data_IF_912581330246
#
_entry.id   IF_912581330246
#
_cell.length_a   1.000
_cell.length_b   1.000
_cell.length_c   1.000
_cell.angle_alpha   90.00
_cell.angle_beta   90.00
_cell.angle_gamma   90.00
#
_symmetry.space_group_name_H-M   'P 1'
#
loop_
_entity.id
_entity.type
_entity.pdbx_description
1 polymer ?
#
# COMPACT_ATOMS: atom_id res chain seq x y z
N UNK A 1 27.00 -44.03 -40.52
CA UNK A 1 25.65 -43.07 -39.66
C UNK A 1 25.07 -43.45 -39.03
N UNK A 2 25.41 -43.08 -37.48
CA UNK A 2 23.58 -43.10 -36.49
C UNK A 2 24.14 -42.54 -35.21
N UNK A 3 23.29 -41.03 -35.71
CA UNK A 3 23.47 -39.99 -34.62
C UNK A 3 22.43 -40.32 -33.21
N UNK A 4 23.50 -40.57 -32.22
CA UNK A 4 22.25 -41.01 -31.31
C UNK A 4 21.65 -39.35 -30.80
N UNK A 5 20.41 -39.72 -31.14
CA UNK A 5 19.31 -38.55 -30.01
C UNK A 5 19.41 -38.63 -28.73
N UNK A 6 19.78 -36.83 -28.29
CA UNK A 6 19.71 -37.02 -27.14
C UNK A 6 18.31 -37.12 -26.06
N UNK A 7 18.47 -38.05 -25.38
CA UNK A 7 17.68 -38.74 -24.57
C UNK A 7 17.15 -36.99 -24.24
N UNK A 8 15.32 -37.07 -23.63
CA UNK A 8 14.40 -35.72 -23.01
C UNK A 8 14.38 -36.60 -21.66
N UNK A 9 15.44 -36.34 -20.97
CA UNK A 9 15.27 -36.17 -19.07
C UNK A 9 14.16 -35.35 -19.20
N UNK A 10 12.86 -35.44 -19.23
CA UNK A 10 11.62 -35.15 -18.66
C UNK A 10 11.26 -35.92 -17.05
N UNK A 11 11.99 -35.54 -16.23
CA UNK A 11 11.46 -35.60 -15.10
C UNK A 11 9.94 -35.09 -14.62
N UNK A 12 8.93 -35.67 -14.00
CA UNK A 12 7.81 -34.90 -14.26
C UNK A 12 7.75 -33.89 -13.26
N UNK A 13 7.24 -33.02 -13.04
CA UNK A 13 7.74 -31.75 -12.10
C UNK A 13 6.95 -32.23 -10.76
N UNK A 14 7.87 -32.05 -9.71
CA UNK A 14 7.33 -32.10 -8.44
C UNK A 14 6.32 -31.11 -8.09
N UNK A 15 5.31 -31.63 -7.06
CA UNK A 15 4.35 -30.69 -6.50
C UNK A 15 4.24 -29.90 -5.43
N UNK A 16 4.30 -29.03 -4.84
CA UNK A 16 4.45 -28.82 -3.54
C UNK A 16 2.85 -28.09 -2.48
N UNK A 17 2.59 -28.31 -1.86
CA UNK A 17 1.83 -27.42 -0.99
C UNK A 17 1.99 -25.97 -0.74
N UNK A 18 1.08 -24.94 -1.23
CA UNK A 18 0.62 -23.71 -1.00
C UNK A 18 1.25 -23.74 0.80
N UNK A 19 1.91 -22.90 1.65
CA UNK A 19 3.00 -22.38 2.64
C UNK A 19 1.40 -21.82 3.33
N UNK A 20 1.17 -22.38 4.59
CA UNK A 20 -0.25 -22.15 5.21
C UNK A 20 0.15 -20.41 5.33
N UNK A 21 0.84 -19.79 5.57
CA UNK A 21 1.26 -18.34 6.08
C UNK A 21 0.79 -17.56 4.81
N UNK A 22 0.43 -17.96 3.82
CA UNK A 22 0.47 -17.45 2.20
C UNK A 22 -1.09 -17.46 1.79
N UNK A 23 -1.81 -18.69 2.36
CA UNK A 23 -3.15 -19.14 1.97
C UNK A 23 -4.06 -18.11 2.60
N UNK A 24 -4.07 -17.24 3.45
CA UNK A 24 -4.94 -15.63 3.09
C UNK A 24 -4.87 -14.89 1.87
N UNK A 25 -3.76 -14.30 1.14
CA UNK A 25 -3.48 -13.86 0.05
C UNK A 25 -3.80 -14.61 -1.05
N UNK A 26 -3.90 -16.03 -1.19
CA UNK A 26 -4.98 -16.55 -2.25
C UNK A 26 -6.47 -16.62 -1.90
N UNK A 27 -7.01 -16.12 -0.87
CA UNK A 27 -8.29 -15.86 -1.02
C UNK A 27 -8.63 -14.24 -1.27
N UNK A 28 -7.44 -13.43 -0.45
CA UNK A 28 -7.46 -12.23 -1.07
C UNK A 28 -7.42 -11.99 -2.69
N UNK A 29 -6.59 -12.51 -3.39
CA UNK A 29 -6.15 -12.46 -4.64
C UNK A 29 -7.46 -13.16 -5.35
N UNK A 30 -8.25 -14.53 -5.03
CA UNK A 30 -9.30 -14.63 -5.65
C UNK A 30 -10.72 -13.86 -5.31
N UNK A 31 -10.97 -12.87 -4.46
CA UNK A 31 -11.81 -11.65 -4.10
C UNK A 31 -11.49 -10.89 -5.07
N UNK A 32 -10.29 -10.17 -5.20
CA UNK A 32 -9.86 -9.18 -6.09
C UNK A 32 -9.59 -9.51 -7.43
N UNK A 33 -10.18 -10.42 -8.26
CA UNK A 33 -10.71 -11.07 -9.65
C UNK A 33 -11.37 -10.10 -9.79
N UNK A 34 -12.61 -9.91 -8.90
CA UNK A 34 -13.83 -9.07 -8.93
C UNK A 34 -13.70 -7.44 -8.99
N UNK A 35 -12.42 -6.94 -9.12
CA UNK A 35 -12.00 -6.05 -9.22
C UNK A 35 -11.79 -5.28 -10.77
N UNK A 36 -11.84 -3.96 -10.98
CA UNK A 36 -11.78 -3.52 -12.83
C UNK A 36 -10.57 -2.45 -12.67
N UNK A 37 -9.39 -2.94 -12.13
CA UNK A 37 -8.38 -1.76 -12.01
C UNK A 37 -7.86 -1.03 -13.48
N UNK A 38 -7.49 -0.10 -13.27
CA UNK A 38 -7.23 0.88 -14.44
C UNK A 38 -5.59 1.20 -14.01
N UNK A 39 -4.68 1.60 -14.59
CA UNK A 39 -3.00 2.01 -13.98
C UNK A 39 -2.75 3.14 -14.95
N UNK A 40 -2.79 3.85 -14.01
CA UNK A 40 -1.52 5.16 -14.11
C UNK A 40 0.14 5.13 -13.42
N UNK A 41 0.57 6.19 -13.97
CA UNK A 41 2.18 6.10 -13.65
C UNK A 41 2.51 8.08 -14.31
N UNK A 42 3.32 8.26 -13.25
CA UNK A 42 4.21 9.29 -13.59
C UNK A 42 5.56 9.60 -12.87
N UNK A 43 6.26 10.34 -13.66
CA UNK A 43 7.15 10.91 -12.80
C UNK A 43 7.07 11.85 -11.75
N UNK A 44 7.74 12.51 -10.59
CA UNK A 44 7.96 12.70 -9.42
C UNK A 44 9.53 13.27 -8.63
N UNK A 45 9.56 14.54 -9.55
CA UNK A 45 10.68 15.25 -9.09
C UNK A 45 11.16 14.91 -7.65
N UNK A 46 11.95 14.33 -6.87
CA UNK A 46 11.55 14.21 -4.79
C UNK A 46 12.71 15.63 -4.77
N UNK A 47 13.28 16.49 -5.45
CA UNK A 47 14.15 17.08 -4.77
C UNK A 47 13.99 18.12 -3.72
N UNK A 48 12.97 18.59 -3.42
CA UNK A 48 12.28 18.94 -2.05
C UNK A 48 12.09 18.34 -1.25
N UNK A 49 11.48 16.54 -1.65
CA UNK A 49 11.65 15.84 -0.38
C UNK A 49 13.00 14.84 0.16
N UNK A 50 13.77 15.13 -0.86
CA UNK A 50 14.98 14.90 -0.71
C UNK A 50 15.89 16.23 0.31
N UNK A 51 15.76 17.13 -0.13
CA UNK A 51 16.00 18.31 0.69
C UNK A 51 15.75 18.59 1.89
N UNK A 52 14.29 18.02 2.33
CA UNK A 52 13.89 17.69 3.60
C UNK A 52 14.63 16.59 4.17
N UNK A 53 14.89 15.46 3.43
CA UNK A 53 15.38 14.54 4.05
C UNK A 53 16.59 14.84 4.89
N UNK A 54 17.49 15.40 3.89
CA UNK A 54 18.74 15.33 4.27
C UNK A 54 18.77 16.27 5.50
N UNK A 55 18.19 17.53 5.53
CA UNK A 55 17.96 18.07 6.98
C UNK A 55 17.50 17.45 8.18
N UNK A 56 16.29 16.76 8.19
CA UNK A 56 15.95 15.57 9.09
C UNK A 56 17.30 14.90 9.82
N UNK A 57 18.27 14.16 8.31
CA UNK A 57 18.95 13.55 9.12
C UNK A 57 19.86 13.52 10.12
N UNK A 58 20.45 15.17 9.46
CA UNK A 58 21.40 15.88 10.07
C UNK A 58 20.61 16.23 11.29
N UNK A 59 19.83 16.34 11.63
CA UNK A 59 19.03 16.38 12.98
C UNK A 59 18.55 15.46 13.80
N UNK A 60 19.42 13.92 13.12
CA UNK A 60 19.34 12.88 13.70
C UNK A 60 17.91 12.34 13.74
N UNK A 61 16.93 12.62 12.64
CA UNK A 61 15.65 11.99 12.73
C UNK A 61 15.95 10.68 11.55
N UNK A 62 15.06 9.82 11.49
CA UNK A 62 14.70 9.29 9.89
C UNK A 62 13.33 9.50 9.44
N UNK A 63 13.11 9.89 8.29
CA UNK A 63 12.31 9.69 6.97
C UNK A 63 12.14 9.66 6.34
N UNK A 64 11.57 8.08 6.01
CA UNK A 64 11.55 7.22 4.69
C UNK A 64 10.81 7.93 3.34
N UNK A 65 11.08 8.08 2.35
CA UNK A 65 10.31 8.35 1.26
C UNK A 65 9.19 7.80 0.96
N UNK A 66 8.60 6.63 1.82
CA UNK A 66 7.10 6.25 1.55
C UNK A 66 5.67 7.00 2.52
N UNK A 67 6.93 7.87 3.70
CA UNK A 67 5.89 8.39 5.00
C UNK A 67 5.62 9.65 4.21
N UNK A 68 6.61 10.30 3.07
CA UNK A 68 6.37 11.49 2.11
C UNK A 68 4.93 10.98 1.32
N UNK A 69 4.90 10.09 0.55
CA UNK A 69 3.51 9.70 -0.08
C UNK A 69 2.17 9.42 0.93
N UNK A 70 2.46 8.39 1.83
CA UNK A 70 1.18 8.42 2.83
C UNK A 70 0.86 9.86 2.94
N UNK A 71 1.68 10.66 3.84
CA UNK A 71 1.26 12.12 4.10
C UNK A 71 0.47 12.82 3.19
N UNK A 72 1.11 12.96 1.72
CA UNK A 72 0.42 13.73 0.22
C UNK A 72 -0.85 13.28 0.49
N UNK A 73 -0.76 11.51 -0.15
CA UNK A 73 -1.66 10.96 -0.31
C UNK A 73 -3.18 10.77 0.62
N UNK A 74 -2.60 10.88 2.17
CA UNK A 74 -3.75 10.98 2.85
C UNK A 74 -4.75 12.33 2.68
N UNK A 75 -3.71 13.58 2.83
CA UNK A 75 -4.26 15.00 2.54
C UNK A 75 -5.33 15.24 1.30
N UNK A 76 -4.53 14.50 0.04
CA UNK A 76 -5.17 15.00 -1.50
C UNK A 76 -6.38 14.00 -1.15
N UNK A 77 -6.51 12.43 -0.47
CA UNK A 77 -7.77 11.64 -0.57
C UNK A 77 -8.65 12.31 0.11
N UNK A 78 -8.26 13.07 1.33
CA UNK A 78 -9.15 13.60 2.21
C UNK A 78 -10.12 14.76 1.32
N UNK A 79 -9.77 15.05 0.52
CA UNK A 79 -10.14 16.23 -0.61
C UNK A 79 -11.04 15.36 -1.48
N UNK A 80 -10.91 14.22 -2.16
CA UNK A 80 -11.59 13.39 -2.78
C UNK A 80 -12.49 12.45 -2.40
N UNK A 81 -13.45 12.56 -2.03
CA UNK A 81 -14.04 11.58 -1.01
C UNK A 81 -14.68 10.35 -2.19
N UNK A 82 -15.09 10.61 -3.71
CA UNK A 82 -15.03 9.94 -4.40
C UNK A 82 -13.76 8.81 -4.64
N UNK A 83 -12.72 9.52 -4.58
CA UNK A 83 -11.27 8.46 -4.71
C UNK A 83 -11.17 7.79 -3.40
N UNK A 84 -11.71 8.28 -2.22
CA UNK A 84 -11.65 7.97 -0.96
C UNK A 84 -13.59 7.01 -0.56
N UNK A 85 -13.79 6.03 -1.65
CA UNK A 85 -14.61 4.98 -1.73
C UNK A 85 -14.35 3.80 -2.01
N UNK A 86 -15.00 2.69 -1.82
CA UNK A 86 -15.18 1.51 -2.24
C UNK A 86 -16.52 1.28 -2.46
N UNK A 87 -16.53 -0.31 -3.62
CA UNK A 87 -18.01 -0.36 -4.01
C UNK A 87 -18.13 -2.05 -3.79
N UNK A 88 -19.07 -1.86 -3.35
CA UNK A 88 -19.84 -3.97 -3.30
C UNK A 88 -21.41 -3.98 -3.83
N UNK A 89 -21.30 -5.33 -4.56
CA UNK A 89 -22.27 -5.53 -5.21
C UNK A 89 -22.13 -5.47 -6.73
N UNK A 90 -22.95 -6.68 -7.52
CA UNK A 90 -23.20 -7.18 -8.69
C UNK A 90 -23.85 -6.57 -9.35
N UNK A 91 -25.38 -7.04 -9.42
CA UNK A 91 -26.36 -6.99 -9.35
C UNK A 91 -27.27 -5.18 -9.09
N UNK A 92 -26.90 -5.09 -7.65
CA UNK A 92 -27.02 -3.68 -6.77
C UNK A 92 -25.73 -3.60 -6.15
N UNK A 93 -24.89 -2.15 -7.17
CA UNK A 93 -23.60 -1.90 -6.81
C UNK A 93 -24.05 -0.66 -5.82
N UNK A 94 -23.55 -0.98 -4.45
CA UNK A 94 -23.27 0.34 -3.80
C UNK A 94 -21.67 0.95 -2.96
N UNK A 95 -21.74 2.00 -3.33
CA UNK A 95 -20.81 2.74 -3.06
C UNK A 95 -20.83 3.27 -1.78
N UNK A 96 -20.09 3.23 -1.13
CA UNK A 96 -19.26 4.08 0.78
C UNK A 96 -18.14 4.78 0.32
N UNK A 97 -18.62 6.09 1.12
CA UNK A 97 -17.04 6.87 1.02
C UNK A 97 -16.85 7.01 2.37
N UNK A 98 -15.69 7.44 2.82
CA UNK A 98 -14.87 7.15 3.89
C UNK A 98 -14.23 8.54 4.60
N UNK A 99 -14.98 8.79 5.97
CA UNK A 99 -14.69 10.42 6.27
C UNK A 99 -13.19 10.19 6.97
N UNK A 100 -12.74 9.07 7.14
CA UNK A 100 -11.39 9.03 7.79
C UNK A 100 -10.68 8.44 6.32
N UNK A 101 -9.44 8.78 6.02
CA UNK A 101 -8.33 8.01 4.95
C UNK A 101 -7.19 7.53 5.79
N UNK A 102 -7.46 5.71 5.58
CA UNK A 102 -6.58 4.79 6.12
C UNK A 102 -5.69 4.51 5.26
N UNK A 103 -4.40 4.36 5.61
CA UNK A 103 -3.52 3.88 4.89
C UNK A 103 -3.26 1.85 5.15
N UNK A 104 -3.26 1.59 4.09
CA UNK A 104 -2.84 -0.30 3.80
C UNK A 104 -1.30 -0.29 3.35
N UNK A 105 -0.35 -0.49 4.19
CA UNK A 105 0.76 -0.42 3.65
C UNK A 105 1.29 -1.44 3.47
N UNK A 106 1.83 -2.13 2.54
CA UNK A 106 2.17 -3.47 2.54
C UNK A 106 3.80 -3.59 2.32
N UNK A 107 3.97 -4.48 3.68
CA UNK A 107 5.21 -4.91 4.32
C UNK A 107 5.70 -6.30 4.50
N UNK A 108 7.20 -6.35 3.85
CA UNK A 108 7.90 -7.50 3.72
C UNK A 108 7.91 -8.07 5.03
N UNK A 109 7.55 -9.21 5.25
CA UNK A 109 7.80 -10.00 7.01
C UNK A 109 8.11 -11.52 7.01
N UNK A 110 8.28 -11.84 8.40
CA UNK A 110 8.13 -13.29 8.39
C UNK A 110 7.47 -13.61 9.45
N UNK A 111 6.66 -14.75 9.06
CA UNK A 111 5.22 -15.55 9.94
C UNK A 111 5.77 -16.96 10.11
N UNK A 112 6.22 -17.49 11.34
CA UNK A 112 6.61 -18.63 11.27
C UNK A 112 8.08 -19.19 10.55
N UNK A 113 8.91 -18.02 10.65
CA UNK A 113 9.74 -18.57 9.85
C UNK A 113 9.94 -18.34 7.79
N UNK A 114 8.44 -17.96 7.70
CA UNK A 114 8.38 -18.02 6.02
C UNK A 114 8.02 -16.51 5.62
N UNK A 115 8.93 -16.16 4.76
CA UNK A 115 8.86 -14.90 4.26
C UNK A 115 7.20 -14.51 3.45
N UNK A 116 6.66 -13.24 3.94
CA UNK A 116 5.01 -13.20 3.55
C UNK A 116 5.05 -11.62 3.68
N UNK A 117 3.87 -11.51 3.06
CA UNK A 117 3.72 -9.38 2.36
C UNK A 117 2.58 -9.58 3.59
N UNK A 118 2.76 -8.89 4.58
CA UNK A 118 1.49 -8.98 5.59
C UNK A 118 1.06 -7.03 5.50
N UNK A 119 -0.23 -6.97 5.41
CA UNK A 119 -0.50 -5.61 5.56
C UNK A 119 -0.29 -4.81 6.57
N UNK A 120 0.30 -3.71 7.56
CA UNK A 120 -0.08 -2.77 8.31
C UNK A 120 -0.63 -1.80 7.84
N UNK A 121 -2.22 -1.22 8.97
CA UNK A 121 -3.12 -0.57 8.64
C UNK A 121 -2.71 0.59 9.70
N UNK A 122 -2.82 2.37 8.87
CA UNK A 122 -1.98 2.88 9.58
C UNK A 122 -3.89 4.09 9.13
N UNK A 123 -4.27 4.53 10.99
CA UNK A 123 -5.30 5.13 10.77
C UNK A 123 -4.98 7.19 10.49
N UNK A 124 -6.21 7.42 9.87
CA UNK A 124 -6.43 8.61 9.75
C UNK A 124 -4.72 9.39 9.51
N UNK A 125 -4.41 8.98 8.63
CA UNK A 125 -2.81 9.28 7.96
C UNK A 125 -3.08 10.84 7.66
N UNK A 126 -3.91 11.30 7.31
CA UNK A 126 -4.83 12.83 6.52
C UNK A 126 -4.41 13.87 7.18
N UNK A 127 -4.36 13.67 8.67
CA UNK A 127 -4.27 14.24 9.83
C UNK A 127 -3.07 13.94 10.74
N UNK A 128 -2.21 13.29 10.39
CA UNK A 128 -1.09 12.52 11.02
C UNK A 128 0.18 13.47 10.60
N UNK A 129 0.95 14.14 11.43
CA UNK A 129 2.45 14.26 11.38
C UNK A 129 3.12 13.41 9.96
N UNK A 130 4.53 13.92 9.63
CA UNK A 130 5.44 13.44 9.23
C UNK A 130 5.70 12.15 10.40
N UNK A 131 6.02 12.25 11.36
CA UNK A 131 6.76 12.08 12.52
C UNK A 131 5.72 10.98 12.95
N UNK A 132 4.67 11.10 13.45
CA UNK A 132 3.67 10.59 13.35
C UNK A 132 3.26 9.24 12.54
N UNK A 133 3.44 9.15 11.03
CA UNK A 133 3.20 8.47 10.30
C UNK A 133 4.28 7.77 10.31
N UNK A 134 5.59 8.21 10.26
CA UNK A 134 7.12 7.37 10.44
C UNK A 134 7.40 6.50 11.91
N UNK A 135 6.76 7.04 12.90
CA UNK A 135 6.82 6.21 14.13
C UNK A 135 5.67 5.07 14.02
N UNK A 136 4.32 5.27 13.57
CA UNK A 136 3.68 4.26 13.46
C UNK A 136 3.65 3.15 12.43
N UNK A 137 4.30 3.65 11.34
CA UNK A 137 5.08 2.64 10.29
C UNK A 137 6.41 2.02 10.85
N UNK A 138 7.66 2.50 12.02
CA UNK A 138 8.32 1.67 12.65
C UNK A 138 7.86 0.64 13.36
N UNK A 139 6.53 1.01 13.93
CA UNK A 139 6.18 -0.14 14.92
C UNK A 139 5.64 -1.04 14.34
N UNK A 140 5.11 -1.17 12.93
CA UNK A 140 4.61 -1.54 12.10
C UNK A 140 5.97 -2.71 11.11
N UNK A 141 7.13 -1.65 11.31
CA UNK A 141 8.18 -2.53 10.61
C UNK A 141 8.84 -3.33 11.51
N UNK A 142 8.92 -3.00 12.69
CA UNK A 142 10.30 -3.76 13.60
C UNK A 142 9.21 -4.72 14.71
N UNK A 143 7.90 -4.63 14.48
CA UNK A 143 7.03 -5.77 15.41
C UNK A 143 7.04 -7.07 14.97
N UNK A 144 7.26 -7.66 15.44
CA UNK A 144 6.93 -9.84 15.53
C UNK A 144 5.44 -10.02 15.05
N UNK A 145 5.45 -10.08 13.97
CA UNK A 145 4.01 -10.55 13.33
C UNK A 145 3.72 -11.66 13.84
N UNK A 146 4.29 -12.59 14.75
CA UNK A 146 3.64 -13.95 15.34
C UNK A 146 3.27 -13.55 17.15
N UNK A 147 3.72 -12.20 17.37
CA UNK A 147 2.87 -12.10 18.68
C UNK A 147 2.19 -10.27 18.73
N UNK A 148 1.92 -9.83 17.60
CA UNK A 148 1.25 -8.84 17.15
C UNK A 148 -0.24 -8.98 17.72
N UNK A 149 -0.70 -7.79 18.48
CA UNK A 149 -2.18 -8.34 18.43
C UNK A 149 -2.52 -8.03 17.49
N UNK A 150 -2.16 -7.46 16.32
CA UNK A 150 -3.15 -6.80 15.25
C UNK A 150 -3.40 -8.04 14.20
N UNK A 151 -2.13 -8.32 14.26
CA UNK A 151 -2.14 -10.11 13.35
C UNK A 151 -2.60 -11.29 14.18
N UNK A 152 -3.32 -11.10 15.41
CA UNK A 152 -3.78 -12.97 16.09
C UNK A 152 -4.98 -12.89 15.28
N UNK A 153 -5.82 -12.13 14.78
CA UNK A 153 -7.12 -12.30 13.60
C UNK A 153 -6.53 -13.29 12.50
N UNK A 154 -5.58 -12.86 11.96
CA UNK A 154 -4.68 -13.49 10.70
C UNK A 154 -4.40 -14.97 11.18
N UNK A 155 -3.44 -14.82 12.18
CA UNK A 155 -3.32 -16.24 12.68
C UNK A 155 -3.97 -16.98 13.24
N UNK A 156 -5.26 -16.72 13.95
CA UNK A 156 -6.79 -17.46 14.30
C UNK A 156 -7.00 -18.22 12.64
N UNK A 157 -7.29 -17.06 11.55
CA UNK A 157 -7.91 -17.43 10.44
C UNK A 157 -7.02 -18.14 9.65
N UNK A 158 -5.70 -18.44 9.88
CA UNK A 158 -4.40 -19.43 8.91
C UNK A 158 -5.11 -20.70 9.90
N UNK A 159 -5.64 -20.83 10.80
CA UNK A 159 -5.94 -22.32 11.19
C UNK A 159 -6.74 -22.91 11.33
N UNK A 160 -7.96 -22.04 10.46
CA UNK A 160 -9.05 -22.36 10.00
C UNK A 160 -9.18 -23.49 8.94
N UNK A 161 -10.01 -24.57 8.88
CA UNK A 161 -10.89 -25.52 7.86
C UNK A 161 -10.60 -24.03 6.37
N UNK A 162 -10.39 -24.78 5.71
CA UNK A 162 -10.76 -24.38 4.22
C UNK A 162 -12.18 -23.48 4.22
N UNK A 163 -13.09 -24.13 4.42
CA UNK A 163 -14.61 -23.45 3.80
C UNK A 163 -14.73 -22.22 5.00
N UNK A 164 -14.53 -22.15 6.13
CA UNK A 164 -14.43 -21.49 7.42
C UNK A 164 -13.86 -20.31 7.23
N UNK A 165 -12.08 -20.26 6.64
CA UNK A 165 -11.17 -19.81 6.06
C UNK A 165 -11.49 -18.61 5.19
N UNK A 166 -12.13 -19.16 3.89
CA UNK A 166 -12.74 -18.19 2.60
C UNK A 166 -13.67 -17.37 3.25
N UNK A 167 -14.71 -17.65 4.06
CA UNK A 167 -15.95 -16.87 4.37
C UNK A 167 -15.62 -16.15 5.66
N UNK A 168 -14.75 -16.02 6.11
CA UNK A 168 -13.99 -15.38 7.32
C UNK A 168 -13.09 -14.02 6.32
N UNK A 169 -12.69 -14.43 5.24
CA UNK A 169 -11.66 -13.80 4.66
C UNK A 169 -13.04 -12.66 3.94
N UNK A 170 -14.01 -13.49 3.19
CA UNK A 170 -14.84 -12.98 2.16
C UNK A 170 -15.79 -12.13 2.82
N UNK A 171 -15.99 -12.36 3.97
CA UNK A 171 -17.00 -11.37 5.04
C UNK A 171 -15.62 -9.94 5.21
N UNK A 172 -14.43 -10.19 5.55
CA UNK A 172 -13.57 -9.19 5.90
C UNK A 172 -13.35 -8.47 4.58
N UNK A 173 -12.92 -8.93 3.50
CA UNK A 173 -12.85 -8.04 2.82
C UNK A 173 -13.67 -7.22 1.47
N UNK A 174 -14.82 -8.12 1.84
CA UNK A 174 -16.24 -7.71 0.79
C UNK A 174 -17.20 -7.00 1.87
N UNK A 175 -16.82 -6.23 3.28
CA UNK A 175 -17.50 -5.39 3.98
C UNK A 175 -17.62 -4.03 3.94
N UNK A 176 -18.09 -2.95 3.14
CA UNK A 176 -17.77 -1.84 2.98
C UNK A 176 -17.71 -0.99 4.82
N UNK A 177 -18.61 -1.49 5.53
CA UNK A 177 -18.49 -1.22 6.99
C UNK A 177 -16.96 -1.26 7.76
N UNK A 178 -16.80 -2.69 7.87
CA UNK A 178 -15.39 -2.96 7.98
C UNK A 178 -14.00 -2.29 7.21
N UNK A 179 -14.05 -2.35 6.23
CA UNK A 179 -13.02 -1.62 5.12
C UNK A 179 -11.79 -1.13 6.11
N UNK A 180 -12.41 -0.08 6.33
CA UNK A 180 -11.20 0.87 7.58
C UNK A 180 -10.30 0.46 8.43
N UNK A 181 -10.92 -0.60 8.48
CA UNK A 181 -10.32 -1.32 9.95
C UNK A 181 -9.26 -2.81 9.20
N UNK A 182 -9.57 -3.17 8.15
CA UNK A 182 -9.24 -4.66 7.57
C UNK A 182 -8.88 -4.15 6.20
N UNK A 183 -8.85 -3.54 5.33
CA UNK A 183 -8.22 -2.86 4.68
C UNK A 183 -7.81 -1.73 4.18
N UNK A 184 -7.62 -1.01 4.92
CA UNK A 184 -7.27 0.25 5.23
C UNK A 184 -8.67 1.14 3.97
N UNK A 185 -8.82 2.59 3.39
CA UNK A 185 -9.51 2.98 2.49
C UNK A 185 -8.72 3.57 1.15
N UNK A 186 -7.39 3.41 1.16
CA UNK A 186 -6.27 2.92 0.05
C UNK A 186 -5.25 2.58 0.43
N UNK A 187 -4.30 1.91 -0.67
CA UNK A 187 -3.26 1.11 -0.07
C UNK A 187 -2.13 1.71 -1.17
N UNK A 188 -0.79 1.15 -0.38
CA UNK A 188 0.64 1.52 -0.75
C UNK A 188 1.67 0.49 -0.56
N UNK A 189 1.93 0.22 -1.55
CA UNK A 189 2.77 -1.01 -1.68
C UNK A 189 4.60 0.14 -1.98
N UNK A 190 5.43 -0.82 -1.63
CA UNK A 190 6.82 0.11 -1.94
C UNK A 190 7.89 -1.23 -1.87
N UNK A 191 8.66 -0.99 -3.22
CA UNK A 191 9.59 -2.14 -4.24
C UNK A 191 10.97 -0.88 -4.15
N UNK A 192 10.51 0.45 -3.42
CA UNK A 192 11.71 0.69 -3.36
C UNK A 192 13.15 0.91 -2.88
N UNK A 193 13.12 -0.29 -1.74
CA UNK A 193 14.43 -0.68 -1.45
C UNK A 193 14.95 -2.24 -2.59
N UNK A 194 14.95 -2.29 -3.02
CA UNK A 194 15.17 -2.79 -4.59
C UNK A 194 15.39 -2.00 -5.96
N UNK A 195 16.07 -2.78 -7.15
CA UNK A 195 16.10 -1.23 -8.24
C UNK A 195 15.17 -1.95 -8.97
N UNK A 196 14.35 -0.89 -8.58
CA UNK A 196 12.79 -1.50 -9.24
C UNK A 196 12.12 0.06 -9.08
N UNK A 197 12.20 0.09 -10.79
CA UNK A 197 12.09 1.72 -11.41
C UNK A 197 10.68 1.72 -10.69
N UNK A 198 9.54 0.56 -11.77
CA UNK A 198 7.81 1.19 -11.66
C UNK A 198 7.32 -0.08 -11.34
N UNK A 199 6.66 -0.38 -10.59
CA UNK A 199 5.25 -1.28 -10.34
C UNK A 199 4.05 -0.95 -9.88
N UNK A 200 2.96 -1.47 -11.05
CA UNK A 200 1.49 -1.73 -10.69
C UNK A 200 1.24 -2.89 -9.99
N UNK A 201 0.58 -2.53 -8.79
CA UNK A 201 -0.41 -3.51 -8.21
C UNK A 201 -1.94 -2.96 -7.69
N UNK A 202 -3.08 -4.24 -7.25
CA UNK A 202 -3.77 -3.60 -6.82
C UNK A 202 -4.10 -4.48 -5.47
N UNK A 203 -3.89 -3.03 -4.44
CA UNK A 203 -3.96 -3.77 -2.79
C UNK A 203 -5.31 -3.81 -2.45
N UNK A 204 -6.15 -3.70 -3.34
CA UNK A 204 -7.99 -4.40 -2.93
C UNK A 204 -8.72 -2.89 -2.25
N UNK A 205 -7.77 -1.56 -2.79
CA UNK A 205 -8.52 -0.18 -2.49
C UNK A 205 -8.83 0.26 -4.13
N UNK A 206 -9.58 1.57 -3.42
CA UNK A 206 -10.14 2.04 -4.74
C UNK A 206 -9.02 2.89 -5.69
N UNK A 207 -8.08 3.47 -4.68
CA UNK A 207 -6.96 3.61 -4.82
C UNK A 207 -5.66 2.59 -4.27
N UNK A 208 -4.82 2.51 -5.52
CA UNK A 208 -3.56 1.87 -4.51
C UNK A 208 -2.00 2.02 -5.16
N UNK A 209 -1.43 2.86 -4.39
CA UNK A 209 0.14 3.47 -4.84
C UNK A 209 0.99 2.62 -4.87
N UNK A 210 1.43 2.45 -6.03
CA UNK A 210 3.25 2.09 -6.30
C UNK A 210 4.48 2.44 -5.80
N UNK A 211 5.03 2.51 -5.02
CA UNK A 211 6.11 3.56 -5.13
C UNK A 211 7.81 2.71 -5.63
N UNK A 212 8.27 3.52 -6.73
CA UNK A 212 9.96 3.00 -7.06
C UNK A 212 10.86 3.04 -6.13
N UNK A 213 11.94 2.80 -6.79
CA UNK A 213 13.30 3.47 -6.73
C UNK A 213 13.37 5.26 -6.80
N UNK A 214 13.74 6.08 -5.90
CA UNK A 214 14.22 7.15 -6.42
C UNK A 214 15.65 6.66 -6.53
N UNK A 215 15.61 7.41 -8.08
CA UNK A 215 17.47 7.78 -8.36
C UNK A 215 17.60 8.73 -9.30
N UNK A 216 18.78 9.49 -9.38
CA UNK A 216 19.14 10.61 -9.94
C UNK A 216 18.94 10.19 -11.54
N UNK A 217 18.12 11.37 -12.37
CA UNK A 217 17.79 10.73 -13.69
C UNK A 217 17.90 12.44 -14.29
N UNK A 218 18.46 12.24 -15.89
CA UNK A 218 18.34 13.72 -16.34
C UNK A 218 17.06 14.00 -16.32
N UNK A 219 16.67 15.28 -16.28
CA UNK A 219 15.73 16.32 -16.62
C UNK A 219 15.74 17.72 -17.03
N UNK A 220 14.69 18.13 -17.55
CA UNK A 220 14.78 19.36 -18.51
C UNK A 220 13.91 20.04 -17.30
N UNK A 221 14.75 21.42 -17.03
CA UNK A 221 14.61 22.51 -15.79
C UNK A 221 14.89 23.62 -17.10
N UNK A 222 13.86 24.84 -17.32
CA UNK A 222 14.05 26.14 -17.85
C UNK A 222 14.55 25.83 -19.57
N UNK A 223 14.72 24.26 -20.00
CA UNK A 223 14.89 24.40 -21.13
C UNK A 223 16.13 23.82 -21.53
N UNK A 224 17.11 23.86 -20.27
CA UNK A 224 18.21 23.47 -19.61
C UNK A 224 18.39 21.47 -19.16
N UNK A 225 19.36 21.07 -19.64
CA UNK A 225 19.62 19.47 -19.01
C UNK A 225 20.11 19.75 -17.39
N UNK A 226 19.39 19.06 -16.51
CA UNK A 226 19.87 18.84 -14.81
C UNK A 226 19.78 17.35 -14.69
N UNK A 227 20.32 17.39 -13.31
CA UNK A 227 20.22 15.85 -12.40
C UNK A 227 19.19 16.51 -12.07
N UNK A 228 18.01 15.89 -11.42
CA UNK A 228 17.35 14.90 -9.92
C UNK A 228 17.19 14.27 -9.82
N UNK A 229 16.73 13.57 -8.45
CA UNK A 229 16.48 12.32 -7.78
C UNK A 229 14.65 12.43 -8.04
N UNK A 230 14.36 11.67 -9.41
CA UNK A 230 12.96 10.88 -9.87
C UNK A 230 12.64 9.98 -9.62
N UNK A 231 11.44 9.79 -8.73
CA UNK A 231 10.85 8.55 -8.26
C UNK A 231 10.03 8.46 -9.11
N UNK A 232 9.56 7.28 -9.82
CA UNK A 232 8.25 6.78 -10.21
C UNK A 232 7.38 6.24 -9.35
N UNK A 233 5.85 6.99 -9.70
CA UNK A 233 4.88 6.71 -8.94
C UNK A 233 3.79 6.14 -9.68
N UNK A 234 3.33 5.20 -9.40
CA UNK A 234 2.33 4.33 -10.05
C UNK A 234 1.22 4.41 -9.28
N UNK A 235 -0.29 4.66 -9.45
CA UNK A 235 -1.35 4.51 -9.31
C UNK A 235 -2.56 3.64 -10.31
N UNK A 236 -3.27 2.72 -9.18
CA UNK A 236 -4.07 1.38 -9.39
C UNK A 236 -5.42 2.03 -9.22
N UNK A 237 -6.24 1.82 -9.63
CA UNK A 237 -7.63 2.55 -9.15
C UNK A 237 -8.78 1.22 -10.13
N UNK A 238 -9.62 1.41 -9.04
CA UNK A 238 -10.78 0.66 -9.64
C UNK A 238 -12.05 1.37 -10.18
N UNK A 239 -11.44 1.03 -12.28
CA UNK A 239 -12.98 1.81 -12.75
C UNK A 239 -14.20 1.82 -12.81
N UNK A 240 -15.18 1.33 -11.42
CA UNK A 240 -16.24 0.85 -11.44
C UNK A 240 -16.62 1.65 -10.01
N UNK A 241 -15.34 2.57 -9.72
CA UNK A 241 -15.80 3.95 -8.32
C UNK A 241 -15.42 4.80 -9.12
N UNK A 242 -14.13 5.37 -9.96
CA UNK A 242 -14.04 6.28 -10.50
C UNK A 242 -13.69 6.19 -11.82
N UNK A 243 -13.20 7.34 -12.33
CA UNK A 243 -13.20 7.53 -14.23
C UNK A 243 -11.46 7.57 -13.50
N UNK A 244 -11.06 7.70 -15.59
CA UNK A 244 -9.68 7.59 -15.56
C UNK A 244 -9.31 9.60 -15.16
N UNK A 245 -9.88 10.31 -15.28
CA UNK A 245 -9.75 11.61 -15.71
C UNK A 245 -9.73 12.11 -13.95
N UNK A 246 -10.63 11.49 -13.48
CA UNK A 246 -10.55 11.97 -11.62
C UNK A 246 -9.27 11.16 -10.94
N UNK A 247 -8.88 9.71 -12.04
CA UNK A 247 -8.32 9.52 -11.28
C UNK A 247 -6.76 10.10 -11.56
N UNK A 248 -6.32 10.67 -12.66
CA UNK A 248 -5.60 11.67 -12.97
C UNK A 248 -5.24 12.56 -12.83
N UNK A 249 -6.18 13.94 -11.76
CA UNK A 249 -6.40 14.58 -11.09
C UNK A 249 -5.57 14.06 -10.00
N UNK A 250 -5.87 13.42 -9.11
CA UNK A 250 -5.66 12.58 -7.86
C UNK A 250 -4.30 12.01 -8.05
N UNK A 251 -3.94 11.38 -9.10
CA UNK A 251 -2.39 11.21 -8.87
C UNK A 251 -1.55 12.67 -9.36
N UNK A 252 -2.35 13.64 -10.07
CA UNK A 252 -1.36 14.88 -10.26
C UNK A 252 -1.25 15.95 -8.85
N UNK A 253 -2.36 15.75 -8.26
CA UNK A 253 -2.32 16.54 -6.68
C UNK A 253 -1.33 15.87 -5.96
N UNK A 254 -1.51 14.67 -5.83
CA UNK A 254 -0.23 13.67 -5.22
C UNK A 254 1.18 14.22 -5.75
N UNK A 255 1.30 13.62 -6.97
CA UNK A 255 2.72 14.35 -7.58
C UNK A 255 3.00 15.98 -7.13
N UNK A 256 2.02 17.50 -7.27
CA UNK A 256 2.30 18.40 -7.11
C UNK A 256 2.53 18.63 -5.67
N UNK A 257 1.66 17.18 -4.59
CA UNK A 257 2.25 18.02 -2.91
C UNK A 257 3.58 17.16 -2.68
N UNK A 258 4.29 16.32 -3.55
CA UNK A 258 5.06 15.45 -3.72
C UNK A 258 6.51 16.80 -3.63
N UNK A 259 6.56 17.22 -5.19
CA UNK A 259 7.37 18.06 -5.82
C UNK A 259 7.56 19.53 -5.35
N UNK A 260 6.21 20.09 -4.72
CA UNK A 260 6.05 21.58 -3.93
C UNK A 260 6.39 20.81 -2.71
N UNK A 261 7.26 19.72 -2.19
CA UNK A 261 6.63 19.84 -0.51
C UNK A 261 7.83 20.45 0.43
N UNK A 262 6.84 21.14 0.92
CA UNK A 262 7.67 22.02 2.27
C UNK A 262 7.16 21.55 3.44
N UNK A 263 8.25 21.86 4.51
CA UNK A 263 7.78 21.03 5.76
C UNK A 263 7.07 22.04 6.40
N UNK A 264 5.78 21.81 7.28
CA UNK A 264 5.02 22.17 7.62
C UNK A 264 5.45 23.43 8.72
N UNK A 265 5.25 24.57 8.87
CA UNK A 265 5.77 25.31 9.70
C UNK A 265 5.26 24.97 11.13
N UNK A 266 5.84 24.64 12.32
CA UNK A 266 5.92 23.60 13.77
C UNK A 266 4.62 24.70 14.27
N UNK A 267 2.93 23.61 14.36
CA UNK A 267 2.13 24.04 14.74
C UNK A 267 1.00 23.24 15.01
N UNK A 268 0.96 22.43 15.96
CA UNK A 268 -0.70 22.15 17.31
C UNK A 268 -0.77 20.58 16.62
N UNK A 269 0.12 19.81 16.56
CA UNK A 269 -0.15 18.06 16.77
C UNK A 269 -0.70 17.66 17.97
N UNK A 270 -2.10 17.93 17.83
CA UNK A 270 -2.78 17.10 18.98
C UNK A 270 -2.73 15.29 19.14
N UNK A 271 -2.16 15.51 20.27
CA UNK A 271 -1.65 13.72 20.78
C UNK A 271 -2.97 13.16 20.51
N UNK A 272 -2.62 12.09 19.67
CA UNK A 272 -3.60 11.06 19.71
C UNK A 272 -3.20 10.09 20.58
N UNK A 273 -4.11 9.77 21.41
CA UNK A 273 -4.28 8.36 22.17
C UNK A 273 -4.85 6.97 20.94
N UNK A 274 -3.62 6.36 20.73
CA UNK A 274 -3.98 4.88 20.35
C UNK A 274 -5.29 4.34 20.49
N UNK A 275 -6.50 4.10 19.74
CA UNK A 275 -7.38 2.95 20.17
C UNK A 275 -7.31 2.04 20.07
N UNK A 276 -7.12 1.35 21.28
CA UNK A 276 -7.16 -0.40 21.25
C UNK A 276 -8.31 -0.59 20.57
N UNK A 277 -7.89 -1.97 19.95
CA UNK A 277 -8.39 -2.85 19.23
C UNK A 277 -9.98 -3.09 19.95
N UNK A 278 -11.15 -2.75 20.15
CA UNK A 278 -11.81 -3.29 21.23
C UNK A 278 -11.94 -4.63 21.51
N UNK A 279 -12.04 -4.77 22.79
CA UNK A 279 -12.45 -6.41 23.36
C UNK A 279 -13.75 -6.51 22.61
N UNK A 280 -13.99 -7.91 22.23
CA UNK A 280 -15.26 -8.59 21.36
C UNK A 280 -16.43 -7.81 22.27
N UNK A 281 -17.03 -6.86 21.73
CA UNK A 281 -18.61 -7.01 21.76
C UNK A 281 -19.34 -8.16 21.53
N UNK A 282 -20.27 -8.44 22.79
CA UNK A 282 -21.19 -10.25 22.78
C UNK A 282 -21.41 -10.51 21.54
#
# INVERSE_FOLDING_TARGET
MTAGRPGRTGGEPGSVPVPAERRHTLTFLSWAKGAAPVFLDTEVDMSAVAAHRRAAEQAGRRCSTVVYVLHAAGRVLARHPDANAAIRGRGRPRIARYPTVNAKVALDKRLNGQRVVLAALLTGVHRSSLEQIQEELEYWRRGDPDRMPEFAGLRKMQRMPWPLRSWANSSAVSSLRRRPRTMGTFALTSLAHRPVNGFHSFGGTTITLGVGQTAERPVVRDGALASAPVMQLNLAFDHRVIDGAHAADVLTEIKDALEGFAAPADGGAAARERPLPGKGAR
#
